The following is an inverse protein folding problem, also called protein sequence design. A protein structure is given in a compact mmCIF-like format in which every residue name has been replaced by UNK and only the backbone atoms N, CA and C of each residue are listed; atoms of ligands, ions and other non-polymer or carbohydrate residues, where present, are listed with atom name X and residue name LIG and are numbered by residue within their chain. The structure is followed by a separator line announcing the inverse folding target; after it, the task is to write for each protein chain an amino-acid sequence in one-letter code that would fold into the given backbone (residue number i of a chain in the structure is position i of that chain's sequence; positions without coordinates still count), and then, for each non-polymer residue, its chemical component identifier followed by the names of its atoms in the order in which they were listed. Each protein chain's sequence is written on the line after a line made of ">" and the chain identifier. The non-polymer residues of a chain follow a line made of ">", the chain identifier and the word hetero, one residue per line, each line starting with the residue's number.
data_IF_070378223198
#
_entry.id   IF_070378223198
#
_cell.length_a   1.000
_cell.length_b   1.000
_cell.length_c   1.000
_cell.angle_alpha   90.00
_cell.angle_beta   90.00
_cell.angle_gamma   90.00
#
_symmetry.space_group_name_H-M   'P 1'
#
loop_
_entity.id
_entity.type
_entity.pdbx_description
1 polymer ?
#
# COMPACT_ATOMS: atom_id res chain seq x y z
N UNK A 1 40.07 -37.42 16.81
CA UNK A 1 38.42 -37.21 17.00
C UNK A 1 38.42 -35.78 17.18
N UNK A 2 38.37 -34.63 15.98
CA UNK A 2 37.99 -33.30 16.31
C UNK A 2 36.59 -33.22 16.22
N UNK A 3 35.77 -32.79 17.44
CA UNK A 3 34.91 -31.71 17.20
C UNK A 3 34.77 -30.76 17.18
N UNK A 4 34.55 -29.74 16.23
CA UNK A 4 34.49 -28.23 16.12
C UNK A 4 34.28 -28.25 14.61
N UNK A 5 32.94 -27.49 14.43
CA UNK A 5 32.03 -26.47 14.64
C UNK A 5 30.62 -26.09 14.53
N UNK A 6 30.24 -26.22 16.00
CA UNK A 6 28.63 -25.72 15.68
C UNK A 6 28.60 -24.18 15.05
N UNK A 7 28.07 -24.07 14.16
CA UNK A 7 27.65 -22.74 13.33
C UNK A 7 26.76 -22.43 14.38
N UNK A 8 27.45 -21.03 15.11
CA UNK A 8 26.97 -19.91 15.24
C UNK A 8 25.55 -19.35 15.00
N UNK A 9 24.41 -20.17 15.44
CA UNK A 9 23.23 -19.95 14.99
C UNK A 9 23.29 -18.84 16.22
N UNK A 10 23.17 -17.22 15.13
CA UNK A 10 22.89 -15.57 15.83
C UNK A 10 21.29 -16.42 16.06
N UNK A 11 20.74 -16.20 16.69
CA UNK A 11 18.81 -16.47 17.45
C UNK A 11 18.90 -14.91 17.28
N UNK A 12 17.90 -14.33 16.22
CA UNK A 12 17.73 -13.36 16.38
C UNK A 12 16.27 -13.58 16.99
N UNK A 13 16.15 -12.80 18.52
CA UNK A 13 15.01 -13.10 19.12
C UNK A 13 13.87 -11.64 18.65
N UNK A 14 13.26 -12.12 17.45
CA UNK A 14 12.21 -11.23 17.34
C UNK A 14 11.14 -11.09 18.30
N UNK A 15 10.43 -10.01 18.60
CA UNK A 15 9.11 -9.83 19.70
C UNK A 15 8.44 -8.78 18.97
N UNK A 16 7.39 -9.67 18.98
CA UNK A 16 5.93 -9.24 18.55
C UNK A 16 5.57 -8.32 19.38
N UNK A 17 5.36 -7.28 18.56
CA UNK A 17 5.01 -5.82 19.75
C UNK A 17 3.63 -5.83 19.14
N UNK A 18 2.75 -6.02 18.02
CA UNK A 18 1.34 -5.91 17.73
C UNK A 18 0.83 -6.74 17.07
N UNK A 19 -0.64 -6.76 16.65
CA UNK A 19 -0.87 -8.08 15.83
C UNK A 19 -2.88 -7.09 15.50
N UNK A 20 -2.61 -6.76 14.40
CA UNK A 20 -3.61 -5.73 14.20
C UNK A 20 -4.51 -6.69 13.24
N UNK A 21 -5.54 -7.44 13.88
CA UNK A 21 -6.54 -8.29 13.16
C UNK A 21 -7.41 -7.20 12.19
N UNK A 22 -7.93 -7.48 10.94
CA UNK A 22 -8.46 -6.68 10.17
C UNK A 22 -10.19 -6.90 10.40
N UNK A 23 -10.65 -5.62 11.11
CA UNK A 23 -12.27 -6.30 11.64
C UNK A 23 -12.99 -5.82 10.56
N UNK A 24 -13.84 -6.68 10.35
CA UNK A 24 -15.02 -7.09 9.46
C UNK A 24 -15.72 -5.36 9.29
N UNK A 25 -16.10 -5.52 10.05
CA UNK A 25 -16.79 -4.10 10.33
C UNK A 25 -16.32 -2.59 9.43
N UNK A 26 -14.59 -2.75 9.61
CA UNK A 26 -14.21 -1.60 9.17
C UNK A 26 -13.78 -1.89 7.49
N UNK A 27 -13.68 -3.21 7.07
CA UNK A 27 -13.62 -3.78 5.99
C UNK A 27 -15.08 -3.08 5.26
N UNK A 28 -16.48 -3.52 6.05
CA UNK A 28 -17.45 -3.16 5.49
C UNK A 28 -17.31 -1.81 4.93
N UNK A 29 -17.49 -0.79 6.04
CA UNK A 29 -17.59 0.46 5.54
C UNK A 29 -16.38 0.61 4.94
N UNK A 30 -15.45 0.81 4.56
CA UNK A 30 -14.12 1.02 3.50
C UNK A 30 -14.69 0.51 1.88
N UNK A 31 -15.30 -0.35 2.03
CA UNK A 31 -16.22 -1.04 0.53
C UNK A 31 -17.31 -0.55 0.15
N UNK A 32 -18.04 -0.09 1.57
CA UNK A 32 -19.39 0.66 1.34
C UNK A 32 -19.20 2.07 1.11
N UNK A 33 -18.10 2.59 1.25
CA UNK A 33 -17.65 4.12 0.49
C UNK A 33 -17.41 4.05 -0.76
N UNK A 34 -16.80 3.23 -1.39
CA UNK A 34 -16.37 2.93 -3.07
C UNK A 34 -17.79 2.21 -3.82
N UNK A 35 -18.48 1.54 -2.61
CA UNK A 35 -19.89 1.43 -3.08
C UNK A 35 -21.07 2.72 -3.57
N UNK A 36 -21.03 3.52 -2.82
CA UNK A 36 -21.80 4.29 -3.10
C UNK A 36 -21.07 5.36 -4.04
N UNK A 37 -19.79 5.77 -4.45
CA UNK A 37 -19.51 6.33 -5.13
C UNK A 37 -19.57 5.65 -6.95
N UNK A 38 -19.71 4.21 -6.83
CA UNK A 38 -19.49 3.68 -7.88
C UNK A 38 -21.59 3.77 -8.32
N UNK A 39 -22.06 3.46 -7.65
CA UNK A 39 -23.82 3.82 -7.66
C UNK A 39 -23.89 5.53 -8.20
N UNK A 40 -23.23 6.38 -7.68
CA UNK A 40 -22.97 7.94 -8.07
C UNK A 40 -22.64 7.76 -9.65
N UNK A 41 -21.28 6.90 -10.09
CA UNK A 41 -20.78 6.98 -11.17
C UNK A 41 -21.87 6.43 -12.18
N UNK A 42 -22.29 5.52 -12.11
CA UNK A 42 -23.49 4.54 -12.88
C UNK A 42 -24.19 5.38 -13.15
N UNK A 43 -24.77 6.45 -12.28
CA UNK A 43 -26.10 6.98 -12.40
C UNK A 43 -25.73 8.52 -13.32
N UNK A 44 -24.05 8.95 -13.54
CA UNK A 44 -24.22 9.75 -13.77
C UNK A 44 -23.49 9.54 -15.42
N UNK A 45 -23.67 7.94 -15.87
CA UNK A 45 -23.03 7.24 -16.88
C UNK A 45 -21.63 7.70 -17.34
N UNK A 46 -20.62 7.63 -15.75
CA UNK A 46 -19.62 7.70 -15.90
C UNK A 46 -18.38 6.21 -15.55
N UNK A 47 -19.28 5.16 -15.18
CA UNK A 47 -18.49 3.93 -15.03
C UNK A 47 -17.41 3.62 -15.45
N UNK A 48 -17.22 3.97 -17.11
CA UNK A 48 -16.34 3.85 -17.84
C UNK A 48 -15.00 4.47 -17.01
N UNK A 49 -15.28 5.24 -16.88
CA UNK A 49 -14.28 6.57 -16.79
C UNK A 49 -13.34 5.65 -14.93
N UNK A 50 -14.52 5.45 -14.43
CA UNK A 50 -14.06 5.15 -13.24
C UNK A 50 -13.20 4.02 -12.89
N UNK A 51 -13.74 3.03 -13.96
CA UNK A 51 -12.78 1.74 -14.39
C UNK A 51 -11.55 2.21 -15.07
N UNK A 52 -11.50 2.63 -15.93
CA UNK A 52 -10.12 3.49 -16.59
C UNK A 52 -9.48 3.83 -15.46
N UNK A 53 -9.84 4.92 -14.78
CA UNK A 53 -9.28 5.34 -13.62
C UNK A 53 -8.87 4.50 -12.64
N UNK A 54 -9.35 3.29 -12.58
CA UNK A 54 -8.96 2.38 -11.07
C UNK A 54 -7.59 1.48 -12.05
N UNK A 55 -7.65 1.53 -13.11
CA UNK A 55 -6.61 0.76 -14.01
C UNK A 55 -5.71 1.68 -13.88
N UNK A 56 -5.65 2.88 -14.32
CA UNK A 56 -4.76 3.93 -14.57
C UNK A 56 -3.53 4.11 -13.29
N UNK A 57 -4.70 4.24 -12.07
CA UNK A 57 -4.10 4.65 -10.22
C UNK A 57 -3.15 3.47 -10.00
N UNK A 58 -3.70 1.72 -10.34
CA UNK A 58 -2.84 0.96 -10.32
C UNK A 58 -1.74 1.00 -11.13
N UNK A 59 -1.41 1.09 -12.35
CA UNK A 59 -0.18 1.43 -13.09
C UNK A 59 0.43 2.47 -12.49
N UNK A 60 0.02 3.65 -12.09
CA UNK A 60 0.56 4.91 -11.75
C UNK A 60 1.72 4.48 -10.45
N UNK A 61 0.60 3.53 -10.01
CA UNK A 61 1.50 3.46 -8.43
C UNK A 61 2.42 2.29 -8.88
N UNK A 62 2.31 1.22 -9.59
CA UNK A 62 3.22 0.15 -10.34
C UNK A 62 4.34 0.94 -10.63
N UNK A 63 4.87 1.85 -11.76
CA UNK A 63 5.48 2.81 -11.94
C UNK A 63 6.31 3.44 -10.84
N UNK A 64 5.66 4.18 -9.74
CA UNK A 64 6.08 4.93 -8.97
C UNK A 64 6.79 3.94 -7.91
N UNK A 65 6.76 2.65 -7.70
CA UNK A 65 6.85 1.77 -7.45
C UNK A 65 8.53 1.16 -7.83
N UNK A 66 8.06 0.76 -8.50
CA UNK A 66 8.85 0.44 -9.61
C UNK A 66 10.44 1.54 -9.84
N UNK A 67 9.79 2.82 -10.11
CA UNK A 67 10.61 3.58 -10.43
C UNK A 67 11.76 4.46 -8.79
N UNK A 68 11.04 4.25 -7.36
CA UNK A 68 11.26 4.54 -6.28
C UNK A 68 12.78 3.41 -6.18
N UNK A 69 12.07 2.04 -6.68
CA UNK A 69 13.18 0.94 -6.32
C UNK A 69 14.42 0.82 -6.93
N UNK A 70 14.17 1.21 -8.12
CA UNK A 70 15.39 1.21 -8.93
C UNK A 70 16.10 2.07 -8.88
N UNK A 71 15.58 3.95 -8.63
CA UNK A 71 16.45 4.76 -8.43
C UNK A 71 16.81 5.05 -7.28
N UNK A 72 16.39 4.71 -6.07
CA UNK A 72 16.53 5.14 -4.55
C UNK A 72 17.54 3.84 -4.04
N UNK A 73 17.01 2.97 -4.13
CA UNK A 73 17.59 1.72 -3.31
C UNK A 73 18.35 0.95 -4.59
N UNK A 74 18.44 1.20 -5.81
CA UNK A 74 19.53 0.73 -6.64
C UNK A 74 19.38 -0.89 -5.90
N UNK A 75 18.36 -1.74 -5.82
CA UNK A 75 18.06 -3.09 -5.11
C UNK A 75 17.23 -3.08 -5.97
N UNK A 76 17.17 -4.51 -6.50
CA UNK A 76 16.48 -5.69 -7.30
C UNK A 76 15.43 -5.35 -6.58
N UNK A 77 13.98 -5.53 -6.97
CA UNK A 77 13.05 -5.56 -6.95
C UNK A 77 12.47 -6.84 -6.40
N UNK A 78 13.93 -8.33 -5.52
CA UNK A 78 13.60 -9.42 -5.26
C UNK A 78 12.58 -9.47 -3.99
N UNK A 79 11.60 -9.64 -4.05
CA UNK A 79 10.76 -9.69 -2.74
C UNK A 79 9.68 -8.68 -2.90
N UNK A 80 9.46 -8.32 -3.86
CA UNK A 80 8.29 -7.36 -3.81
C UNK A 80 7.26 -8.64 -5.11
N UNK A 81 6.14 -8.07 -4.35
CA UNK A 81 5.01 -9.52 -5.55
C UNK A 81 3.65 -8.43 -5.72
N UNK A 82 3.29 -8.89 -6.53
CA UNK A 82 1.59 -7.68 -6.44
C UNK A 82 0.74 -9.09 -5.34
N UNK A 83 0.21 -8.42 -4.51
CA UNK A 83 -1.10 -9.50 -3.62
C UNK A 83 -2.20 -8.84 -3.54
N UNK A 84 -3.09 -9.34 -3.64
CA UNK A 84 -4.48 -9.03 -3.49
C UNK A 84 -4.42 -9.54 -1.94
N UNK A 85 -4.17 -8.31 -1.10
CA UNK A 85 -4.97 -7.61 0.11
C UNK A 85 -6.03 -6.87 0.19
N UNK A 86 -6.77 -7.33 1.48
CA UNK A 86 -7.91 -6.60 1.39
C UNK A 86 -7.88 -5.02 1.68
N UNK A 87 -7.06 -4.73 2.36
CA UNK A 87 -6.71 -2.96 2.78
C UNK A 87 -5.43 -2.97 1.94
N UNK A 88 -4.92 -4.00 1.12
CA UNK A 88 -3.41 -3.42 1.00
C UNK A 88 -3.36 -4.02 -0.51
N UNK A 89 -4.36 -3.96 -1.79
CA UNK A 89 -4.22 -4.44 -3.34
C UNK A 89 -3.05 -3.35 -3.66
N UNK A 90 -2.20 -4.26 -4.04
CA UNK A 90 -1.17 -3.71 -5.04
C UNK A 90 0.25 -4.35 -5.26
N UNK A 91 1.33 -3.67 -5.29
CA UNK A 91 2.67 -4.02 -5.25
C UNK A 91 2.89 -4.16 -3.94
N UNK A 92 3.19 -4.70 -3.01
CA UNK A 92 3.99 -4.90 -1.50
C UNK A 92 4.62 -5.66 -1.00
N UNK A 93 6.12 -4.88 -0.55
CA UNK A 93 7.34 -6.15 -0.04
C UNK A 93 6.48 -7.38 0.33
N UNK A 94 6.96 -8.54 0.22
CA UNK A 94 6.92 -9.91 0.79
C UNK A 94 8.09 -9.97 1.97
N UNK A 95 8.90 -9.34 2.02
CA UNK A 95 10.08 -9.04 3.27
C UNK A 95 9.69 -8.56 4.18
N UNK A 96 10.66 -8.28 5.21
CA UNK A 96 10.33 -7.35 6.32
C UNK A 96 10.91 -6.14 6.03
N UNK A 97 10.00 -4.88 6.12
CA UNK A 97 10.46 -3.78 5.98
C UNK A 97 9.89 -2.48 7.00
N UNK A 98 11.32 -1.81 7.44
CA UNK A 98 11.15 -0.88 8.24
C UNK A 98 9.98 0.26 7.68
N UNK A 99 9.04 0.01 9.23
CA UNK A 99 8.15 1.27 9.21
C UNK A 99 8.12 2.74 8.25
N UNK A 100 9.22 2.71 8.61
CA UNK A 100 9.80 4.49 8.33
C UNK A 100 9.84 4.68 6.33
N UNK A 101 10.52 3.47 6.06
CA UNK A 101 10.98 3.29 5.05
C UNK A 101 9.61 3.86 3.88
N UNK A 102 9.06 2.44 4.66
CA UNK A 102 7.37 2.08 4.06
C UNK A 102 6.72 3.51 3.83
N UNK A 103 6.43 3.95 4.89
CA UNK A 103 5.54 5.29 5.01
C UNK A 103 5.93 6.52 4.08
N UNK A 104 7.44 6.76 4.10
CA UNK A 104 8.05 7.67 2.94
C UNK A 104 7.39 7.09 1.59
N UNK A 105 7.50 5.73 1.68
CA UNK A 105 7.34 5.25 -0.28
C UNK A 105 5.80 5.65 -0.41
N UNK A 106 4.83 5.57 0.46
CA UNK A 106 3.54 6.05 0.50
C UNK A 106 3.09 7.31 0.30
N UNK A 107 3.90 7.96 1.32
CA UNK A 107 3.22 9.60 0.56
C UNK A 107 3.75 9.89 -0.56
N UNK A 108 5.46 9.18 -1.30
CA UNK A 108 5.38 9.57 -2.19
C UNK A 108 4.92 9.02 -3.60
N UNK A 109 4.20 7.54 -3.36
CA UNK A 109 2.72 7.08 -4.03
C UNK A 109 1.63 8.47 -3.55
N UNK A 110 1.37 8.94 -2.96
CA UNK A 110 0.26 10.00 -2.59
C UNK A 110 0.50 11.16 -3.50
N UNK A 111 1.98 11.67 -3.49
CA UNK A 111 2.20 13.31 -4.36
C UNK A 111 2.69 12.63 -5.33
N UNK A 112 2.71 11.79 -6.31
CA UNK A 112 3.46 11.40 -7.41
C UNK A 112 1.98 11.07 -8.22
N UNK A 113 0.68 10.39 -7.52
CA UNK A 113 -0.56 9.96 -7.87
C UNK A 113 -1.33 11.45 -8.09
N UNK A 114 -1.47 12.63 -6.91
CA UNK A 114 -1.81 13.96 -7.50
C UNK A 114 -1.09 14.86 -8.79
N UNK A 115 0.28 14.47 -8.63
CA UNK A 115 0.86 15.27 -9.82
C UNK A 115 0.20 14.42 -10.87
N UNK A 116 0.50 13.41 -10.68
CA UNK A 116 -0.21 13.01 -12.35
C UNK A 116 -1.58 13.55 -12.39
N UNK A 117 -2.39 13.45 -11.70
CA UNK A 117 -4.09 13.41 -11.94
C UNK A 117 -3.96 15.26 -12.06
N UNK A 118 -2.68 16.16 -11.47
CA UNK A 118 -2.89 17.32 -12.49
C UNK A 118 -1.94 17.64 -13.26
N UNK A 119 -1.05 16.47 -14.15
CA UNK A 119 -1.01 16.81 -15.38
C UNK A 119 -2.25 16.46 -16.41
N UNK A 120 -3.28 15.23 -15.96
CA UNK A 120 -4.14 15.05 -16.57
C UNK A 120 -5.70 15.90 -16.75
N UNK A 121 -5.17 16.71 -16.31
CA UNK A 121 -6.31 17.92 -15.68
C UNK A 121 -6.58 19.05 -17.53
N UNK A 122 -5.73 19.19 -18.72
CA UNK A 122 -6.19 19.85 -19.78
C UNK A 122 -6.66 18.92 -20.47
N UNK A 123 -6.73 17.44 -20.20
CA UNK A 123 -7.60 16.28 -21.04
C UNK A 123 -8.38 16.21 -21.17
N UNK A 124 -8.60 15.61 -19.76
CA UNK A 124 -9.85 14.85 -19.23
C UNK A 124 -11.08 16.25 -18.34
N UNK A 125 -12.19 15.66 -18.53
CA UNK A 125 -13.73 16.35 -17.93
C UNK A 125 -13.45 16.42 -16.42
N UNK A 126 -13.75 17.41 -15.62
CA UNK A 126 -13.93 16.95 -14.33
C UNK A 126 -14.55 15.72 -13.73
N UNK A 127 -15.51 15.16 -14.79
CA UNK A 127 -16.27 13.62 -13.65
C UNK A 127 -15.12 13.43 -14.26
N UNK A 128 -14.32 12.71 -15.14
CA UNK A 128 -13.52 12.12 -15.03
C UNK A 128 -12.39 12.02 -13.88
N UNK A 129 -11.66 13.19 -13.64
CA UNK A 129 -10.65 13.60 -13.14
C UNK A 129 -10.92 13.62 -11.42
N UNK A 130 -12.57 13.79 -11.22
CA UNK A 130 -13.06 13.34 -10.24
C UNK A 130 -13.15 11.60 -9.61
N UNK A 131 -12.86 11.31 -10.39
CA UNK A 131 -13.10 9.51 -10.22
C UNK A 131 -11.65 9.08 -10.37
N UNK A 132 -11.26 9.54 -11.09
CA UNK A 132 -9.36 9.29 -10.69
C UNK A 132 -9.27 9.70 -9.07
N UNK A 133 -9.38 10.93 -8.76
CA UNK A 133 -9.00 11.38 -7.64
C UNK A 133 -9.47 10.34 -6.27
N UNK A 134 -10.75 10.17 -6.78
CA UNK A 134 -11.83 9.40 -5.31
C UNK A 134 -10.64 7.97 -5.58
N UNK A 135 -10.96 7.33 -6.73
CA UNK A 135 -9.80 5.91 -6.48
C UNK A 135 -8.61 5.84 -5.96
N UNK A 136 -7.76 7.21 -6.49
CA UNK A 136 -6.61 7.37 -5.65
C UNK A 136 -6.44 7.49 -4.39
N UNK A 137 -7.86 8.36 -3.82
CA UNK A 137 -7.67 8.71 -2.38
C UNK A 137 -8.42 7.07 -1.74
N UNK A 138 -9.00 6.37 -2.32
CA UNK A 138 -9.27 5.38 -1.70
C UNK A 138 -8.37 4.75 -1.61
N UNK A 139 -7.69 4.32 -2.61
CA UNK A 139 -6.66 3.06 -2.39
C UNK A 139 -5.43 3.55 -1.51
N UNK A 140 -5.45 5.00 -1.52
CA UNK A 140 -4.33 4.96 -0.53
C UNK A 140 -4.67 5.34 1.11
N UNK A 141 -6.35 5.51 1.35
CA UNK A 141 -6.81 5.68 2.43
C UNK A 141 -6.79 4.74 3.41
N UNK A 142 -7.09 3.23 2.66
CA UNK A 142 -7.03 2.15 3.46
C UNK A 142 -5.60 1.60 4.05
N UNK A 143 -4.52 1.82 3.24
CA UNK A 143 -2.94 2.66 3.64
C UNK A 143 -2.73 3.21 4.86
N UNK A 144 -3.40 4.36 4.75
CA UNK A 144 -2.98 5.39 5.80
C UNK A 144 -3.70 5.40 7.22
N UNK A 145 -4.73 4.64 6.93
CA UNK A 145 -5.63 3.74 8.20
C UNK A 145 -4.91 2.90 9.12
N UNK A 146 -4.01 2.53 8.14
CA UNK A 146 -3.40 1.18 8.91
C UNK A 146 -2.08 1.86 9.75
N UNK A 147 -1.44 3.31 8.57
CA UNK A 147 -0.40 4.19 9.60
C UNK A 147 -0.45 4.76 10.64
N UNK A 148 -1.79 4.98 10.75
CA UNK A 148 -2.41 5.65 11.49
C UNK A 148 -2.28 4.85 13.19
N UNK A 149 -2.99 3.15 12.91
CA UNK A 149 -3.18 2.84 13.95
C UNK A 149 -1.56 2.13 14.61
N UNK A 150 -0.75 2.24 13.56
CA UNK A 150 0.57 1.67 13.78
C UNK A 150 1.53 3.12 14.36
N UNK A 151 1.04 4.15 14.48
CA UNK A 151 2.34 5.40 14.35
C UNK A 151 3.41 5.48 15.44
N UNK A 152 2.23 4.83 17.07
CA UNK A 152 2.94 4.24 17.66
C UNK A 152 4.72 3.73 17.78
N UNK A 153 4.55 2.79 16.84
CA UNK A 153 5.67 2.18 16.72
C UNK A 153 6.53 2.35 15.68
N UNK A 154 6.23 3.51 15.09
CA UNK A 154 7.30 4.10 13.83
C UNK A 154 8.63 3.96 13.30
N UNK A 155 9.18 4.16 15.39
CA UNK A 155 10.46 4.33 15.03
C UNK A 155 11.76 2.80 15.23
N UNK A 156 10.77 1.52 15.80
CA UNK A 156 11.37 0.51 16.35
C UNK A 156 10.97 -0.82 15.60
N UNK A 157 9.57 -0.86 14.69
CA UNK A 157 8.55 -1.60 14.18
C UNK A 157 9.35 -2.18 12.75
N UNK A 158 9.61 -3.63 12.52
CA UNK A 158 9.50 -4.05 11.58
C UNK A 158 8.32 -4.61 11.32
N UNK A 159 7.80 -4.27 9.77
CA UNK A 159 6.47 -4.73 9.41
C UNK A 159 6.34 -5.50 8.75
N UNK A 160 5.64 -7.11 9.30
CA UNK A 160 5.69 -7.96 8.12
C UNK A 160 4.17 -8.03 7.74
N UNK A 161 3.84 -7.82 6.34
CA UNK A 161 2.35 -7.62 5.67
C UNK A 161 2.10 -9.55 5.62
N UNK A 162 1.22 -9.69 6.02
CA UNK A 162 0.46 -11.09 5.65
C UNK A 162 -0.76 -10.49 5.06
N UNK A 163 -1.49 -11.51 4.07
CA UNK A 163 -2.82 -10.99 3.20
C UNK A 163 -3.84 -11.09 4.15
N UNK A 164 -4.05 -11.76 5.57
CA UNK A 164 -5.27 -11.49 6.37
C UNK A 164 -4.36 -10.93 7.91
N UNK A 165 -2.97 -10.48 7.93
CA UNK A 165 -3.11 -9.55 8.90
C UNK A 165 -1.53 -9.09 9.25
N UNK A 166 -1.97 -7.87 9.54
CA UNK A 166 -0.47 -6.71 9.74
C UNK A 166 0.33 -7.13 10.94
N UNK A 167 1.35 -7.65 11.36
CA UNK A 167 2.77 -7.98 12.47
C UNK A 167 3.68 -7.03 12.17
N UNK A 168 3.78 -6.43 13.64
CA UNK A 168 4.79 -5.49 13.79
C UNK A 168 5.75 -6.30 14.74
N UNK A 169 7.11 -6.16 14.25
CA UNK A 169 8.10 -6.90 14.96
C UNK A 169 9.20 -5.75 14.84
N UNK A 170 9.64 -6.28 16.93
CA UNK A 170 11.04 -4.83 16.87
C UNK A 170 12.18 -6.49 16.87
N UNK A 171 12.86 -5.84 17.00
CA UNK A 171 14.52 -6.45 16.86
C UNK A 171 15.24 -5.78 18.04
#
# INVERSE_FOLDING_TARGET
>A
MKKNTSSDAIIYTYTLLRRIPHHLLLLGVYYAFAAVWAVKALLTGSLLSLCLGYIFVQLLHMLAIRGYLHFVRKAEPQGWSFRFAHLWTGYIPAQYVMFRSFFRLHLHLLISGFAGILLLYPWFSAAALSNILFVHLWILGGRFYMFLMFRKQYQVGWLRLRANETSCYKQ
#
